data_IF_710610579575
#
_entry.id   IF_710610579575
#
_cell.length_a   1.000
_cell.length_b   1.000
_cell.length_c   1.000
_cell.angle_alpha   90.00
_cell.angle_beta   90.00
_cell.angle_gamma   90.00
#
_symmetry.space_group_name_H-M   'P 1'
#
loop_
_entity.id
_entity.type
_entity.pdbx_description
1 polymer ?
#
# COMPACT_ATOMS: atom_id res chain seq x y z
N UNK A 1 -5.56 14.16 -18.06
CA UNK A 1 -4.76 14.99 -16.83
C UNK A 1 -4.41 13.98 -16.18
N UNK A 2 -2.90 13.98 -15.61
CA UNK A 2 -2.12 13.38 -14.58
C UNK A 2 -3.01 13.96 -13.42
N UNK A 3 -4.00 11.93 -12.88
CA UNK A 3 -4.42 12.36 -11.35
C UNK A 3 -3.64 12.53 -10.64
N UNK A 4 -3.22 13.10 -9.44
CA UNK A 4 -2.93 13.31 -9.09
C UNK A 4 -3.12 12.72 -7.22
N UNK A 5 -2.41 10.67 -7.24
CA UNK A 5 -2.83 10.08 -6.17
C UNK A 5 -3.31 10.90 -4.62
N UNK A 6 -2.47 11.44 -4.53
CA UNK A 6 -2.02 12.08 -3.18
C UNK A 6 -3.75 12.87 -2.84
N UNK A 7 -4.33 13.86 -3.79
CA UNK A 7 -4.83 15.07 -3.51
C UNK A 7 -6.60 14.36 -3.93
N UNK A 8 -6.33 13.07 -4.39
CA UNK A 8 -8.17 12.87 -4.95
C UNK A 8 -8.34 11.10 -4.53
N UNK A 9 -7.25 10.51 -4.55
CA UNK A 9 -7.46 8.99 -3.69
C UNK A 9 -7.22 8.69 -2.22
N UNK A 10 -5.88 9.09 -1.91
CA UNK A 10 -5.31 8.57 -0.53
C UNK A 10 -4.30 9.82 -0.08
N UNK A 11 -5.10 9.89 1.37
CA UNK A 11 -3.84 11.35 1.79
C UNK A 11 -2.78 10.47 2.03
N UNK A 12 -1.04 11.39 2.05
CA UNK A 12 -0.12 11.12 2.15
C UNK A 12 0.30 10.48 3.39
N UNK A 13 0.01 10.55 4.45
CA UNK A 13 -0.18 10.05 5.85
C UNK A 13 -0.58 8.80 5.99
N UNK A 14 -1.74 9.03 5.60
CA UNK A 14 -2.61 7.58 5.88
C UNK A 14 -1.93 6.27 5.03
N UNK A 15 -1.58 6.92 3.65
CA UNK A 15 -0.57 5.75 2.77
C UNK A 15 0.71 5.34 3.37
N UNK A 16 1.27 6.06 3.91
CA UNK A 16 2.76 6.28 4.72
C UNK A 16 2.32 5.08 5.73
N UNK A 17 1.48 5.68 6.95
CA UNK A 17 1.12 5.08 8.14
C UNK A 17 1.08 3.66 7.55
N UNK A 18 -0.08 2.95 7.14
CA UNK A 18 -0.44 2.50 6.45
C UNK A 18 0.49 1.05 5.52
N UNK A 19 1.29 1.42 5.17
CA UNK A 19 2.34 0.71 4.58
C UNK A 19 3.46 0.45 5.83
N UNK A 20 3.70 1.63 6.70
CA UNK A 20 4.43 0.74 7.58
C UNK A 20 4.20 -0.08 8.60
N UNK A 21 2.95 -0.25 8.70
CA UNK A 21 1.87 -1.34 9.41
C UNK A 21 2.16 -2.50 8.55
N UNK A 22 2.12 -2.52 7.50
CA UNK A 22 2.08 -3.84 6.59
C UNK A 22 3.57 -4.16 6.55
N UNK A 23 4.62 -3.35 6.69
CA UNK A 23 5.91 -4.02 6.26
C UNK A 23 6.64 -3.65 7.89
N UNK A 24 5.98 -3.65 8.99
CA UNK A 24 6.27 -3.86 10.34
C UNK A 24 7.43 -4.94 10.37
N UNK A 25 8.37 -4.92 11.15
CA UNK A 25 9.56 -5.64 11.57
C UNK A 25 8.90 -7.21 12.13
N UNK A 26 7.84 -7.57 12.18
CA UNK A 26 7.12 -8.72 13.04
C UNK A 26 7.24 -9.26 11.73
N UNK A 27 6.65 -9.21 10.29
CA UNK A 27 7.01 -9.80 9.24
C UNK A 27 8.26 -9.33 8.31
N UNK A 28 8.75 -9.32 8.91
CA UNK A 28 10.47 -9.01 7.91
C UNK A 28 11.03 -10.69 7.57
N UNK A 29 10.59 -11.44 8.99
CA UNK A 29 11.32 -12.77 8.27
C UNK A 29 10.95 -13.56 6.86
N UNK A 30 9.36 -13.20 6.88
CA UNK A 30 8.64 -13.77 6.14
C UNK A 30 9.05 -13.10 4.34
N UNK A 31 8.90 -11.61 4.71
CA UNK A 31 9.57 -11.04 3.57
C UNK A 31 10.61 -11.59 3.07
N UNK A 32 11.51 -11.76 3.80
CA UNK A 32 12.78 -11.95 3.12
C UNK A 32 13.02 -13.53 2.70
N UNK A 33 12.17 -14.20 3.28
CA UNK A 33 11.88 -15.79 2.93
C UNK A 33 11.64 -15.67 1.44
N UNK A 34 10.00 -14.73 0.97
CA UNK A 34 9.70 -14.54 -0.29
C UNK A 34 10.54 -13.91 -1.51
N UNK A 35 10.96 -12.59 -0.76
CA UNK A 35 12.09 -12.23 -1.92
C UNK A 35 13.27 -12.50 -1.94
N UNK A 36 14.30 -13.43 -1.20
CA UNK A 36 15.00 -14.78 -1.48
C UNK A 36 16.26 -13.59 -2.07
N UNK A 37 16.82 -12.46 -1.21
CA UNK A 37 17.91 -11.54 -1.40
C UNK A 37 18.55 -11.82 -0.40
N UNK A 38 20.38 -11.63 -0.99
CA UNK A 38 21.43 -11.59 -0.29
C UNK A 38 21.69 -10.45 0.66
N UNK A 39 21.39 -10.28 1.44
CA UNK A 39 21.75 -9.12 2.07
C UNK A 39 23.35 -8.79 2.70
N UNK A 40 23.58 -9.77 2.64
CA UNK A 40 25.20 -9.40 2.46
C UNK A 40 25.43 -9.21 1.42
N UNK A 41 25.30 -9.05 0.28
CA UNK A 41 25.89 -8.33 -0.96
C UNK A 41 24.98 -6.91 -1.49
N UNK A 42 25.94 -6.43 -1.88
CA UNK A 42 25.64 -4.90 -2.51
C UNK A 42 24.80 -5.27 -3.73
N UNK A 43 23.61 -4.67 -3.47
CA UNK A 43 22.37 -4.58 -5.03
C UNK A 43 22.13 -3.06 -5.12
N UNK A 44 21.81 -3.12 -6.38
CA UNK A 44 20.84 -2.15 -6.91
C UNK A 44 19.16 -2.27 -7.06
N UNK A 45 18.69 -1.85 -6.45
CA UNK A 45 17.70 -2.10 -6.04
C UNK A 45 16.67 -0.47 -6.71
N UNK A 46 15.21 -1.12 -7.23
CA UNK A 46 14.48 0.26 -7.54
C UNK A 46 13.20 -0.03 -7.30
N UNK A 47 12.38 0.63 -6.58
CA UNK A 47 11.08 0.66 -5.97
C UNK A 47 10.41 1.06 -7.11
N UNK A 48 9.19 1.04 -7.61
CA UNK A 48 8.58 1.05 -8.57
C UNK A 48 7.33 1.43 -8.14
N UNK A 49 6.60 2.95 -7.71
CA UNK A 49 5.34 3.33 -7.43
C UNK A 49 5.37 3.55 -5.76
N UNK A 50 6.85 4.29 -5.27
CA UNK A 50 7.13 3.72 -4.00
C UNK A 50 5.78 4.53 -2.99
N UNK A 51 4.96 5.51 -3.31
CA UNK A 51 4.20 5.94 -3.19
C UNK A 51 5.07 7.07 -1.72
N UNK A 52 4.41 7.20 -0.80
CA UNK A 52 5.29 8.08 0.02
C UNK A 52 6.78 7.47 0.90
N UNK A 53 7.14 6.12 0.25
CA UNK A 53 8.54 5.80 0.99
C UNK A 53 8.60 5.17 2.10
N UNK A 54 7.64 4.02 2.09
CA UNK A 54 7.65 3.62 3.71
C UNK A 54 8.22 2.01 2.94
N UNK A 55 7.62 1.39 1.82
CA UNK A 55 8.61 0.55 1.49
C UNK A 55 9.66 0.47 1.29
N UNK A 56 10.28 1.35 0.84
CA UNK A 56 11.83 1.87 0.29
C UNK A 56 12.23 1.95 1.69
N UNK A 57 12.00 2.89 2.77
CA UNK A 57 12.75 2.85 4.03
C UNK A 57 12.79 1.54 4.58
N UNK A 58 11.96 0.78 4.48
CA UNK A 58 11.55 -0.47 5.64
C UNK A 58 13.04 -1.52 4.99
N UNK A 59 13.04 -1.53 2.94
CA UNK A 59 14.01 -2.06 2.40
C UNK A 59 15.34 -1.57 2.93
N UNK A 60 15.53 -0.62 2.89
CA UNK A 60 16.67 0.02 3.03
C UNK A 60 17.04 -0.17 4.73
N UNK A 61 16.24 -0.68 5.99
CA UNK A 61 17.07 -0.95 7.14
C UNK A 61 17.44 -2.67 7.08
N UNK A 62 16.22 -3.34 6.04
CA UNK A 62 16.26 -4.62 5.88
C UNK A 62 17.33 -5.58 5.33
N UNK A 63 17.79 -4.57 4.69
CA UNK A 63 18.88 -4.63 3.28
C UNK A 63 20.19 -2.75 3.57
N UNK A 64 21.13 -2.99 4.60
CA UNK A 64 21.77 -2.21 4.69
C UNK A 64 22.74 -1.48 3.76
N UNK A 65 23.53 -2.63 3.06
CA UNK A 65 24.02 -2.67 1.64
C UNK A 65 23.12 -2.36 0.40
N UNK A 66 21.79 -2.73 0.34
CA UNK A 66 21.79 -2.39 -0.26
C UNK A 66 21.42 -0.48 -1.40
N UNK A 67 21.60 -0.32 -2.59
CA UNK A 67 21.45 0.92 -2.83
C UNK A 67 20.04 1.09 -3.41
N UNK A 68 18.99 2.00 -2.89
CA UNK A 68 18.05 1.67 -3.26
C UNK A 68 17.40 3.18 -4.15
N UNK A 69 16.67 3.41 -5.13
CA UNK A 69 16.57 4.33 -5.66
C UNK A 69 14.40 4.03 -5.98
N UNK A 70 13.62 4.62 -5.43
CA UNK A 70 12.66 4.53 -5.38
C UNK A 70 11.93 5.49 -6.08
N UNK A 71 10.73 5.22 -7.03
CA UNK A 71 10.42 6.48 -8.03
C UNK A 71 8.62 6.48 -7.70
N UNK A 72 8.06 7.51 -7.83
CA UNK A 72 6.32 7.90 -7.93
C UNK A 72 6.61 8.67 -8.85
N UNK A 73 5.06 8.83 -9.59
CA UNK A 73 4.78 9.75 -10.15
C UNK A 73 4.19 10.90 -9.70
N UNK A 74 4.01 10.80 -8.68
CA UNK A 74 2.96 11.94 -7.59
C UNK A 74 4.14 13.02 -6.76
N UNK A 75 4.49 14.25 -7.18
CA UNK A 75 5.21 14.68 -6.77
C UNK A 75 5.51 15.02 -4.92
N UNK A 76 4.01 14.84 -4.64
CA UNK A 76 3.96 15.46 -3.24
C UNK A 76 4.30 13.94 -2.55
N UNK A 77 3.91 12.70 -2.93
CA UNK A 77 4.34 11.07 -2.13
C UNK A 77 6.04 11.80 -2.41
N UNK A 78 6.50 11.87 -3.01
CA UNK A 78 7.92 11.41 -3.33
C UNK A 78 8.99 12.99 -2.63
N UNK A 79 8.36 13.99 -2.25
CA UNK A 79 8.42 15.15 -1.68
C UNK A 79 8.58 14.84 0.22
N UNK A 80 7.54 13.92 0.25
CA UNK A 80 7.31 13.62 1.45
C UNK A 80 8.74 12.57 1.44
N UNK A 81 8.31 11.65 1.26
CA UNK A 81 9.70 10.54 1.06
C UNK A 81 10.97 11.02 1.53
N UNK A 82 11.75 11.92 0.64
CA UNK A 82 12.71 12.82 0.66
C UNK A 82 12.80 13.36 2.17
N UNK A 83 11.96 13.56 2.69
CA UNK A 83 11.49 14.51 4.05
C UNK A 83 11.90 13.25 5.27
N UNK A 84 11.79 11.71 4.78
CA UNK A 84 11.53 11.05 6.13
C UNK A 84 13.15 9.92 5.82
N UNK A 85 13.50 9.55 4.61
CA UNK A 85 14.60 9.21 4.88
C UNK A 85 15.65 9.42 3.72
N UNK A 86 16.68 9.39 4.47
CA UNK A 86 17.98 9.69 3.61
C UNK A 86 18.90 9.28 3.18
N UNK A 87 18.99 7.48 3.42
CA UNK A 87 19.72 6.70 2.81
C UNK A 87 18.95 6.28 1.32
N UNK A 88 17.72 6.78 0.51
CA UNK A 88 17.23 6.41 -0.17
C UNK A 88 17.08 7.28 -1.19
N UNK A 89 17.48 7.33 -2.78
CA UNK A 89 17.13 7.85 -3.63
C UNK A 89 16.37 7.88 -4.07
N UNK A 90 15.21 9.10 -3.81
CA UNK A 90 13.80 9.29 -4.47
C UNK A 90 13.66 10.26 -5.83
N UNK A 91 13.04 9.82 -7.10
CA UNK A 91 12.58 10.54 -7.80
C UNK A 91 11.31 10.54 -8.25
N UNK A 92 10.51 11.35 -8.86
CA UNK A 92 9.70 11.54 -9.67
C UNK A 92 9.88 11.11 -11.28
N UNK A 93 8.59 9.87 -11.59
CA UNK A 93 8.90 9.50 -12.59
C UNK A 93 7.60 8.56 -12.80
N UNK A 94 7.41 7.79 -14.49
CA UNK A 94 6.72 7.18 -14.71
C UNK A 94 7.07 5.78 -14.94
N UNK A 95 6.08 4.79 -14.07
CA UNK A 95 6.18 3.17 -14.24
C UNK A 95 5.88 2.77 -15.32
N UNK A 96 5.60 3.37 -16.62
CA UNK A 96 5.50 3.39 -17.99
C UNK A 96 6.67 3.47 -18.73
N UNK A 97 7.42 4.58 -18.44
CA UNK A 97 8.80 5.00 -19.20
C UNK A 97 9.63 5.33 -18.27
N UNK A 98 10.79 3.83 -17.93
CA UNK A 98 11.43 4.66 -16.62
C UNK A 98 12.81 5.12 -17.10
N UNK A 99 13.48 6.27 -16.06
CA UNK A 99 14.31 7.09 -16.40
C UNK A 99 15.68 6.28 -16.69
N UNK A 100 15.92 4.46 -16.90
CA UNK A 100 16.90 4.71 -16.48
C UNK A 100 17.52 3.89 -17.43
N UNK A 101 18.79 3.53 -17.81
CA UNK A 101 19.25 2.10 -19.00
C UNK A 101 19.10 1.18 -18.47
N UNK A 102 19.03 0.70 -19.72
CA UNK A 102 18.76 -1.03 -19.64
C UNK A 102 19.85 -1.82 -18.79
N UNK A 103 19.61 -2.72 -18.23
CA UNK A 103 20.68 -3.73 -17.12
C UNK A 103 21.02 -2.68 -15.98
N UNK A 104 20.08 -1.56 -15.56
CA UNK A 104 20.83 -0.98 -14.16
C UNK A 104 20.59 -1.22 -13.30
N UNK A 105 19.95 -2.37 -13.35
CA UNK A 105 19.41 -2.58 -11.52
C UNK A 105 19.74 -3.96 -11.51
N UNK A 106 19.66 -4.96 -10.21
CA UNK A 106 19.87 -5.67 -9.79
C UNK A 106 18.19 -6.83 -9.44
N UNK A 107 17.47 -5.82 -8.99
CA UNK A 107 15.87 -5.75 -8.25
C UNK A 107 15.26 -4.70 -8.39
N UNK A 108 13.96 -5.10 -9.17
CA UNK A 108 12.64 -3.99 -9.37
C UNK A 108 12.09 -4.83 -8.35
N UNK A 109 11.03 -4.18 -7.57
CA UNK A 109 10.07 -4.16 -6.62
C UNK A 109 9.33 -2.78 -6.65
N UNK A 110 7.67 -3.78 -6.62
CA UNK A 110 6.73 -3.03 -6.69
C UNK A 110 5.63 -3.46 -6.07
N UNK A 111 4.85 -2.23 -4.99
CA UNK A 111 3.78 -3.38 -3.72
C UNK A 111 2.48 -2.39 -4.36
N UNK A 112 1.48 -3.02 -4.95
CA UNK A 112 0.19 -2.62 -5.46
C UNK A 112 0.17 -1.44 -6.25
N UNK A 113 1.29 -1.98 -7.51
CA UNK A 113 1.17 -0.87 -8.31
C UNK A 113 0.46 -1.45 -9.62
N UNK A 114 0.91 -2.76 -10.30
CA UNK A 114 0.52 -3.63 -10.90
C UNK A 114 -1.16 -3.52 -11.64
N UNK A 115 -2.10 -3.56 -10.95
CA UNK A 115 -3.24 -3.16 -10.56
C UNK A 115 -3.89 -1.91 -11.27
N UNK A 116 -2.77 -1.07 -11.71
CA UNK A 116 -2.71 0.54 -11.75
C UNK A 116 -2.19 0.70 -13.59
N UNK A 117 -1.09 -0.16 -13.70
CA UNK A 117 -0.65 0.50 -14.90
C UNK A 117 -0.90 -0.67 -15.76
N UNK A 118 -0.65 -0.46 -16.84
CA UNK A 118 -0.87 -1.07 -18.33
C UNK A 118 0.10 -2.28 -18.49
N UNK A 119 -0.05 -3.59 -18.09
CA UNK A 119 1.03 -4.70 -17.86
C UNK A 119 2.41 -5.32 -18.91
N UNK A 120 1.83 -4.73 -20.06
CA UNK A 120 2.91 -4.81 -21.03
C UNK A 120 3.90 -3.80 -21.12
N UNK A 121 3.93 -2.84 -20.34
CA UNK A 121 4.41 -1.29 -20.55
C UNK A 121 5.06 -1.71 -18.63
N UNK A 122 4.43 -1.75 -17.96
CA UNK A 122 5.05 -2.22 -16.32
C UNK A 122 5.98 -3.26 -16.40
N UNK A 123 5.34 -4.51 -16.91
CA UNK A 123 6.39 -5.46 -17.04
C UNK A 123 7.44 -5.14 -18.10
N UNK A 124 7.74 -4.74 -19.20
CA UNK A 124 8.53 -4.41 -20.21
C UNK A 124 9.53 -3.30 -19.58
N UNK A 125 8.76 -2.34 -18.55
CA UNK A 125 10.07 -1.53 -18.21
C UNK A 125 10.79 -2.46 -17.04
N UNK A 126 10.24 -2.82 -16.48
CA UNK A 126 11.19 -3.71 -15.28
C UNK A 126 12.18 -4.83 -16.38
N UNK A 127 11.54 -5.39 -17.16
CA UNK A 127 12.68 -6.33 -17.76
C UNK A 127 13.69 -6.04 -18.50
N UNK A 128 13.19 -4.86 -18.81
CA UNK A 128 14.47 -3.63 -19.45
C UNK A 128 15.60 -3.21 -18.78
N UNK A 129 15.22 -2.65 -17.82
CA UNK A 129 16.23 -2.12 -16.57
C UNK A 129 16.75 -3.25 -15.38
N UNK A 130 16.18 -4.62 -15.70
CA UNK A 130 16.82 -5.31 -14.85
C UNK A 130 17.87 -6.04 -15.56
N UNK A 131 18.94 -6.20 -14.46
CA UNK A 131 20.39 -6.66 -15.14
C UNK A 131 19.65 -8.30 -15.71
N UNK A 132 20.73 -8.83 -16.86
CA UNK A 132 20.69 -10.32 -16.57
C UNK A 132 20.88 -11.54 -15.51
N UNK A 133 19.62 -12.36 -15.42
CA UNK A 133 19.54 -13.02 -13.64
C UNK A 133 18.95 -12.07 -12.77
N UNK A 134 18.73 -10.55 -12.56
CA UNK A 134 18.06 -9.75 -11.98
C UNK A 134 16.47 -10.21 -11.92
N UNK A 135 15.87 -9.82 -10.49
CA UNK A 135 14.80 -10.17 -9.80
C UNK A 135 13.86 -9.03 -9.94
N UNK A 136 12.63 -9.78 -10.38
CA UNK A 136 11.95 -8.84 -10.48
C UNK A 136 10.38 -9.29 -9.19
N UNK A 137 10.25 -8.19 -8.42
CA UNK A 137 8.99 -8.91 -7.04
C UNK A 137 7.66 -7.79 -7.43
N UNK A 138 7.03 -8.49 -7.07
CA UNK A 138 5.61 -8.05 -7.39
C UNK A 138 4.78 -8.02 -6.47
N UNK A 139 4.40 -7.00 -5.40
CA UNK A 139 3.78 -7.43 -3.98
C UNK A 139 2.04 -6.35 -4.73
N UNK A 140 1.33 -7.40 -4.35
CA UNK A 140 -0.11 -7.04 -4.08
C UNK A 140 -0.93 -7.66 -3.00
N UNK A 141 -1.63 -6.68 -2.79
CA UNK A 141 -2.22 -6.92 -1.43
C UNK A 141 -3.97 -7.53 -1.85
N UNK A 142 -4.30 -8.65 -0.86
CA UNK A 142 -5.48 -9.19 -1.38
C UNK A 142 -6.30 -9.11 -0.14
N UNK A 143 -7.77 -9.33 -0.88
CA UNK A 143 -9.04 -9.31 0.83
C UNK A 143 -8.61 -10.42 1.64
N UNK A 144 -8.95 -9.52 2.85
CA UNK A 144 -8.50 -10.66 3.90
C UNK A 144 -9.74 -10.79 5.21
N UNK A 145 -9.45 -10.55 6.34
CA UNK A 145 -10.67 -10.78 7.35
C UNK A 145 -10.29 -9.03 7.72
N UNK A 146 -11.70 -8.68 8.30
CA UNK A 146 -11.98 -7.91 8.97
C UNK A 146 -12.92 -8.02 10.04
N UNK A 147 -12.84 -7.61 11.36
CA UNK A 147 -13.93 -8.22 12.43
C UNK A 147 -13.96 -6.35 13.18
N UNK A 148 -14.44 -5.28 13.01
CA UNK A 148 -14.18 -4.31 13.69
C UNK A 148 -14.99 -4.67 14.96
N UNK A 149 -14.17 -3.45 16.36
CA UNK A 149 -15.04 -3.45 17.56
C UNK A 149 -15.97 -2.90 17.73
N UNK A 150 -16.76 -3.93 18.51
CA UNK A 150 -18.02 -3.31 18.92
C UNK A 150 -18.21 -1.78 18.32
N UNK A 151 -18.03 -1.17 19.35
CA UNK A 151 -17.91 0.64 18.70
C UNK A 151 -17.81 1.42 17.70
N UNK A 152 -17.11 0.44 16.75
CA UNK A 152 -16.70 0.92 15.42
C UNK A 152 -17.81 0.57 14.51
N UNK A 153 -18.68 -0.49 15.04
CA UNK A 153 -19.59 -0.19 13.98
C UNK A 153 -20.43 0.58 13.45
N UNK A 154 -20.95 0.31 12.04
CA UNK A 154 -21.57 1.71 11.54
C UNK A 154 -22.84 2.27 12.05
N UNK A 155 -23.39 2.89 12.46
CA UNK A 155 -24.89 3.44 12.80
C UNK A 155 -26.09 3.28 11.47
N UNK A 156 -26.87 3.05 11.40
CA UNK A 156 -28.28 2.98 10.79
C UNK A 156 -27.53 4.64 9.52
N UNK A 157 -27.42 5.63 9.93
CA UNK A 157 -27.21 6.57 9.48
C UNK A 157 -25.75 5.96 8.38
N UNK A 158 -24.65 5.64 9.33
CA UNK A 158 -23.36 5.60 8.13
C UNK A 158 -23.63 4.61 6.82
N UNK A 159 -24.43 2.99 7.39
CA UNK A 159 -25.03 2.28 6.44
C UNK A 159 -25.20 2.90 5.13
N UNK A 160 -26.37 3.95 5.43
CA UNK A 160 -27.10 4.32 4.29
C UNK A 160 -26.38 5.31 3.64
N UNK A 161 -25.71 5.92 3.72
CA UNK A 161 -24.86 6.97 3.14
C UNK A 161 -23.46 6.12 2.53
N UNK A 162 -23.07 4.89 3.40
CA UNK A 162 -21.53 4.18 2.20
C UNK A 162 -22.51 3.28 1.03
N UNK A 163 -23.83 3.05 1.39
CA UNK A 163 -24.27 2.13 0.54
C UNK A 163 -25.22 3.25 -0.45
N UNK A 164 -24.90 4.47 -0.61
CA UNK A 164 -25.18 5.66 -1.29
C UNK A 164 -24.17 5.45 -2.09
N UNK A 165 -22.93 6.17 -1.55
CA UNK A 165 -21.97 5.94 -2.35
C UNK A 165 -21.39 4.79 -2.81
N UNK A 166 -21.51 3.43 -2.64
CA UNK A 166 -20.67 2.14 -2.98
C UNK A 166 -21.62 1.95 -4.76
N UNK A 167 -23.06 2.69 -4.81
CA UNK A 167 -23.60 2.95 -6.05
C UNK A 167 -22.31 3.47 -7.35
N UNK A 168 -21.90 4.20 -7.01
CA UNK A 168 -20.61 5.19 -7.83
C UNK A 168 -19.47 4.32 -7.75
N UNK A 169 -19.14 3.08 -7.46
CA UNK A 169 -17.52 2.92 -7.43
C UNK A 169 -16.91 2.85 -8.39
N UNK A 170 -17.49 2.70 -9.45
CA UNK A 170 -17.09 2.84 -11.09
C UNK A 170 -16.02 4.16 -11.12
N UNK A 171 -16.72 5.24 -10.50
CA UNK A 171 -16.08 6.52 -10.96
C UNK A 171 -14.60 6.45 -10.37
N UNK A 172 -14.20 5.21 -10.00
CA UNK A 172 -12.81 5.45 -9.80
C UNK A 172 -11.96 5.22 -10.64
N UNK A 173 -12.33 4.16 -11.83
CA UNK A 173 -11.65 3.72 -12.83
C UNK A 173 -11.11 4.86 -13.41
N UNK A 174 -12.16 6.38 -13.74
CA UNK A 174 -11.41 7.30 -14.56
C UNK A 174 -10.07 8.15 -14.11
N UNK A 175 -9.89 7.62 -12.50
CA UNK A 175 -8.76 8.21 -12.15
C UNK A 175 -7.72 7.18 -12.44
N UNK A 176 -7.41 5.86 -13.16
CA UNK A 176 -6.95 4.84 -13.23
C UNK A 176 -6.57 4.09 -12.08
N UNK A 177 -7.88 3.95 -11.02
CA UNK A 177 -7.12 3.28 -9.84
C UNK A 177 -7.86 2.20 -10.56
N UNK A 178 -7.55 0.92 -10.03
CA UNK A 178 -7.42 -0.64 -10.26
C UNK A 178 -7.85 -0.69 -11.88
N UNK A 179 -7.43 -0.23 -12.58
CA UNK A 179 -8.03 -0.42 -14.10
C UNK A 179 -7.68 -1.48 -14.74
N UNK A 180 -6.23 -2.41 -14.16
CA UNK A 180 -5.91 -3.56 -14.60
C UNK A 180 -5.71 -4.46 -13.33
N UNK A 181 -7.13 -4.69 -12.77
CA UNK A 181 -6.86 -5.83 -11.75
C UNK A 181 -6.60 -7.03 -12.47
N UNK A 182 -6.01 -7.79 -11.61
CA UNK A 182 -5.57 -9.07 -11.53
C UNK A 182 -5.44 -9.97 -11.12
N UNK A 183 -5.83 -11.55 -10.73
CA UNK A 183 -6.35 -12.68 -10.13
C UNK A 183 -4.74 -13.62 -9.27
N UNK A 184 -4.66 -14.10 -8.62
CA UNK A 184 -3.74 -14.74 -7.94
C UNK A 184 -3.30 -15.69 -9.20
N UNK A 185 -3.90 -15.77 -10.23
CA UNK A 185 -3.47 -16.90 -11.55
C UNK A 185 -2.71 -15.92 -12.68
N UNK A 186 -3.72 -14.97 -12.64
CA UNK A 186 -3.11 -13.76 -13.67
C UNK A 186 -2.02 -13.02 -13.55
N UNK A 187 -1.61 -13.00 -11.92
CA UNK A 187 -0.30 -11.98 -11.93
C UNK A 187 0.88 -12.83 -12.26
N UNK A 188 1.35 -14.41 -11.72
CA UNK A 188 2.37 -14.79 -12.18
C UNK A 188 2.33 -15.25 -13.83
N UNK A 189 1.12 -15.44 -14.38
CA UNK A 189 0.89 -15.99 -16.12
C UNK A 189 1.07 -14.59 -16.27
N UNK A 190 1.44 -13.28 -16.08
CA UNK A 190 1.48 -11.83 -16.62
C UNK A 190 2.70 -11.61 -16.64
N UNK A 191 3.65 -11.65 -15.37
CA UNK A 191 5.47 -12.33 -15.53
C UNK A 191 5.66 -13.53 -16.26
N UNK A 192 5.16 -14.42 -16.92
CA UNK A 192 5.40 -15.52 -17.47
C UNK A 192 5.62 -14.81 -19.19
N UNK A 193 4.32 -14.05 -19.19
CA UNK A 193 3.55 -13.77 -20.86
C UNK A 193 4.97 -12.68 -21.22
N UNK A 194 5.33 -11.18 -20.48
CA UNK A 194 6.28 -10.54 -20.25
C UNK A 194 7.93 -10.86 -19.96
N UNK A 195 8.05 -12.55 -20.65
CA UNK A 195 9.45 -12.83 -20.33
C UNK A 195 10.12 -12.68 -19.45
N UNK A 196 9.51 -12.66 -18.13
CA UNK A 196 10.23 -13.62 -16.61
C UNK A 196 10.14 -14.79 -16.60
N UNK A 197 11.21 -15.82 -16.14
CA UNK A 197 11.50 -17.51 -15.60
C UNK A 197 11.68 -17.18 -14.34
N UNK A 198 11.45 -18.30 -13.93
CA UNK A 198 11.35 -18.98 -12.51
C UNK A 198 10.61 -17.98 -11.46
N UNK A 199 9.28 -17.98 -12.25
CA UNK A 199 8.50 -17.24 -11.37
C UNK A 199 7.63 -18.14 -10.31
N UNK A 200 7.41 -17.79 -9.16
CA UNK A 200 7.69 -18.18 -7.85
C UNK A 200 6.08 -17.05 -6.84
N UNK A 201 5.39 -17.81 -6.50
CA UNK A 201 4.27 -16.86 -5.71
C UNK A 201 4.78 -17.54 -4.15
N UNK A 202 4.08 -16.52 -3.14
CA UNK A 202 3.93 -16.85 -1.79
C UNK A 202 3.17 -15.46 -1.66
N UNK A 203 2.66 -15.75 0.26
CA UNK A 203 1.79 -14.94 0.75
C UNK A 203 2.64 -14.41 2.24
N UNK A 204 2.18 -13.76 2.70
CA UNK A 204 2.26 -12.68 4.08
C UNK A 204 1.15 -12.27 4.61
N UNK A 205 0.51 -13.17 5.76
CA UNK A 205 -0.40 -12.52 6.78
C UNK A 205 -0.18 -11.48 7.07
N UNK A 206 -0.67 -10.24 6.99
CA UNK A 206 -0.07 -9.01 7.84
C UNK A 206 -1.21 -8.86 8.98
N UNK A 207 -1.14 -9.28 10.34
CA UNK A 207 -2.31 -9.00 11.13
C UNK A 207 -2.39 -7.71 11.83
N UNK A 208 -3.79 -7.53 12.18
CA UNK A 208 -3.32 -5.89 12.80
C UNK A 208 -4.35 -5.98 14.06
N UNK A 209 -4.03 -6.77 15.03
CA UNK A 209 -4.80 -7.09 16.16
C UNK A 209 -4.26 -6.19 17.70
N UNK A 210 -5.31 -4.75 17.74
CA UNK A 210 -4.28 -3.92 18.81
C UNK A 210 -4.30 -4.44 20.12
N UNK A 211 -5.16 -5.53 20.57
CA UNK A 211 -5.36 -5.85 22.09
C UNK A 211 -4.38 -7.26 22.26
N UNK A 212 -3.76 -7.44 21.07
CA UNK A 212 -2.85 -8.76 21.69
C UNK A 212 -1.50 -8.56 22.22
N UNK A 213 -1.28 -8.95 23.10
CA UNK A 213 -0.04 -8.62 23.98
C UNK A 213 1.00 -8.90 23.10
N UNK A 214 1.29 -9.56 22.05
CA UNK A 214 2.70 -9.13 21.53
C UNK A 214 2.81 -8.29 21.12
N UNK A 215 1.60 -6.90 20.65
CA UNK A 215 1.26 -5.81 20.06
C UNK A 215 1.72 -4.20 21.12
N UNK A 216 2.87 -3.82 21.17
CA UNK A 216 3.22 -2.70 21.94
C UNK A 216 1.83 -2.01 22.10
N UNK A 217 2.41 -0.92 23.25
CA UNK A 217 1.15 0.18 23.46
C UNK A 217 1.07 1.12 22.20
N UNK A 218 2.29 1.40 21.82
CA UNK A 218 2.60 2.38 20.51
C UNK A 218 2.40 2.07 19.14
N UNK A 219 2.38 0.59 19.30
CA UNK A 219 2.04 -0.07 17.79
C UNK A 219 -0.02 -0.34 17.58
N UNK A 220 0.21 0.03 19.06
CA UNK A 220 -1.61 -0.46 19.24
C UNK A 220 -2.85 0.58 18.73
N UNK A 221 -1.73 1.73 19.07
CA UNK A 221 -2.50 3.27 19.19
C UNK A 221 -2.55 3.92 17.52
N UNK A 222 -1.34 2.99 16.85
CA UNK A 222 -1.24 3.66 15.49
C UNK A 222 -1.79 2.76 14.87
N UNK A 223 -1.88 1.32 14.98
CA UNK A 223 -3.27 0.95 14.20
C UNK A 223 -4.66 1.36 14.13
N UNK A 224 -5.08 1.83 15.41
CA UNK A 224 -6.37 2.17 15.55
C UNK A 224 -6.41 3.81 14.89
N UNK A 225 -5.33 4.65 14.79
CA UNK A 225 -5.20 5.79 14.60
C UNK A 225 -5.14 5.38 12.84
N UNK A 226 -4.25 4.59 12.55
CA UNK A 226 -4.54 4.06 10.82
C UNK A 226 -5.43 3.79 10.31
N UNK A 227 -6.04 3.17 11.00
CA UNK A 227 -8.13 2.75 10.66
C UNK A 227 -8.57 4.15 10.88
N UNK A 228 -9.11 5.04 11.64
CA UNK A 228 -9.47 6.35 11.98
C UNK A 228 -8.82 6.84 10.68
N UNK A 229 -8.09 7.25 10.25
CA UNK A 229 -7.49 7.99 9.34
C UNK A 229 -7.99 7.59 7.64
N UNK A 230 -8.19 6.14 7.61
CA UNK A 230 -8.40 5.46 6.07
C UNK A 230 -9.75 5.86 6.19
N UNK A 231 -10.83 5.74 7.21
CA UNK A 231 -12.01 5.83 7.28
C UNK A 231 -12.48 7.19 6.44
N UNK A 232 -11.45 8.08 7.08
CA UNK A 232 -11.74 9.95 7.08
C UNK A 232 -11.14 9.99 5.90
N UNK A 233 -9.90 9.56 5.69
CA UNK A 233 -9.71 9.34 3.82
C UNK A 233 -10.69 9.03 2.71
N UNK A 234 -11.43 8.10 3.23
CA UNK A 234 -12.59 7.44 2.02
C UNK A 234 -13.33 8.37 2.14
N UNK A 235 -14.34 8.98 3.54
CA UNK A 235 -14.79 10.14 3.45
C UNK A 235 -14.52 11.58 2.53
N UNK A 236 -13.63 12.23 2.66
CA UNK A 236 -13.00 12.56 1.92
C UNK A 236 -12.57 12.49 0.09
N UNK A 237 -12.24 11.68 -0.03
CA UNK A 237 -12.19 10.63 -1.28
C UNK A 237 -13.93 11.06 -1.86
N UNK A 238 -14.79 10.81 -1.46
CA UNK A 238 -16.40 10.98 -1.63
C UNK A 238 -16.40 12.35 -2.13
N UNK A 239 -16.29 13.70 -1.32
CA UNK A 239 -15.44 14.79 -2.05
C UNK A 239 -15.35 14.92 -3.24
N UNK A 240 -14.28 14.66 -3.41
CA UNK A 240 -13.27 15.00 -4.19
C UNK A 240 -13.64 14.17 -5.77
N UNK A 241 -14.41 13.42 -5.59
CA UNK A 241 -14.49 12.01 -6.78
C UNK A 241 -16.08 11.94 -7.30
N UNK A 242 -17.00 12.38 -5.77
CA UNK A 242 -18.57 12.03 -6.37
C UNK A 242 -18.98 13.23 -5.71
N UNK A 243 -18.84 14.64 -5.59
CA UNK A 243 -18.92 15.76 -4.65
C UNK A 243 -20.74 15.63 -4.87
N UNK A 244 -21.53 15.50 -5.64
CA UNK A 244 -23.09 14.99 -6.06
C UNK A 244 -23.63 13.89 -4.66
N UNK A 245 -22.79 13.48 -4.25
CA UNK A 245 -23.01 12.11 -3.89
C UNK A 245 -23.03 12.67 -2.07
N UNK A 246 -22.47 13.59 -1.81
CA UNK A 246 -22.26 14.38 -0.09
C UNK A 246 -22.41 15.35 0.02
N UNK A 247 -23.44 16.00 0.81
CA UNK A 247 -23.65 17.55 0.96
C UNK A 247 -22.90 17.46 2.25
N UNK A 248 -22.23 18.92 2.28
CA UNK A 248 -21.46 19.35 3.19
C UNK A 248 -21.84 18.72 4.78
N UNK A 249 -23.03 19.00 4.70
CA UNK A 249 -23.40 18.62 6.50
C UNK A 249 -23.85 16.85 6.67
N UNK A 250 -23.92 16.24 5.35
CA UNK A 250 -23.80 14.58 5.69
C UNK A 250 -22.23 14.75 5.82
N UNK A 251 -21.18 15.22 4.65
CA UNK A 251 -19.66 14.78 5.18
C UNK A 251 -19.47 15.20 6.63
N UNK A 252 -19.29 16.43 7.08
CA UNK A 252 -19.27 16.81 8.50
C UNK A 252 -20.22 15.48 9.85
N UNK A 253 -21.50 15.21 9.41
CA UNK A 253 -21.90 14.43 10.13
C UNK A 253 -21.00 13.05 10.43
N UNK A 254 -20.73 12.59 9.08
CA UNK A 254 -19.69 11.56 9.29
C UNK A 254 -18.81 11.57 9.82
N UNK A 255 -17.80 12.78 9.29
CA UNK A 255 -16.68 13.01 10.06
C UNK A 255 -16.80 12.81 11.62
N UNK A 256 -17.97 13.58 12.26
CA UNK A 256 -18.11 13.35 13.71
C UNK A 256 -18.23 11.96 14.28
N UNK A 257 -19.34 11.36 13.59
CA UNK A 257 -19.73 9.99 13.96
C UNK A 257 -18.28 9.02 13.78
N UNK A 258 -17.00 8.93 12.64
CA UNK A 258 -16.08 8.56 12.96
C UNK A 258 -15.03 8.82 13.76
N UNK A 259 -14.89 9.93 14.36
CA UNK A 259 -13.75 10.38 15.01
C UNK A 259 -14.16 10.29 16.45
N UNK A 260 -15.58 10.08 16.59
CA UNK A 260 -16.55 9.59 18.12
C UNK A 260 -16.43 8.12 18.34
N UNK A 261 -16.78 7.07 17.26
CA UNK A 261 -16.30 5.73 17.16
C UNK A 261 -15.04 5.64 17.65
N UNK A 262 -13.76 6.19 16.85
CA UNK A 262 -12.44 5.46 17.36
C UNK A 262 -12.35 6.32 18.62
N UNK A 263 -12.66 7.59 19.21
CA UNK A 263 -12.08 7.96 20.46
C UNK A 263 -12.64 7.18 21.30
N UNK A 264 -13.91 6.62 21.16
CA UNK A 264 -14.17 5.80 22.46
C UNK A 264 -13.55 4.43 22.10
N UNK A 265 -13.04 4.21 21.05
CA UNK A 265 -11.95 2.85 20.90
C UNK A 265 -10.63 2.87 21.93
N UNK A 266 -10.15 4.59 21.21
CA UNK A 266 -9.17 4.76 22.03
C UNK A 266 -9.09 4.77 23.81
N UNK A 267 -10.33 5.25 24.14
CA UNK A 267 -10.35 5.56 25.66
C UNK A 267 -10.92 3.74 26.39
N UNK A 268 -10.98 2.93 25.50
CA UNK A 268 -11.56 1.47 26.10
C UNK A 268 -9.97 0.83 25.86
N UNK A 269 -8.92 1.02 24.82
CA UNK A 269 -7.97 0.98 25.33
C UNK A 269 -7.15 1.46 26.13
N UNK A 270 -7.32 1.90 26.62
CA UNK A 270 -6.35 3.49 27.04
C UNK A 270 -6.88 2.85 29.12
N UNK A 271 -7.88 2.05 29.20
CA UNK A 271 -8.89 1.34 30.21
C UNK A 271 -8.54 -0.14 30.46
N UNK A 272 -7.65 -0.67 29.58
CA UNK A 272 -7.70 -1.88 29.08
C UNK A 272 -8.45 -2.73 29.12
N UNK A 273 -9.66 -1.97 28.17
CA UNK A 273 -11.12 -3.19 27.81
C UNK A 273 -10.94 -3.78 26.66
N UNK A 274 -10.27 -4.78 26.29
CA UNK A 274 -10.05 -5.52 25.00
C UNK A 274 -11.59 -5.58 24.54
N UNK A 275 -11.28 -5.33 22.70
CA UNK A 275 -12.09 -5.60 22.25
C UNK A 275 -12.07 -6.76 20.83
N UNK A 276 -10.50 -6.96 21.02
CA UNK A 276 -10.14 -8.27 20.00
C UNK A 276 -10.66 -7.89 18.57
N UNK A 277 -10.93 -7.07 18.01
CA UNK A 277 -10.96 -6.06 16.99
C UNK A 277 -9.53 -6.30 15.97
N UNK A 278 -9.82 -6.99 14.90
CA UNK A 278 -8.65 -7.57 13.75
C UNK A 278 -8.93 -6.96 12.48
N UNK A 279 -7.67 -6.56 11.84
CA UNK A 279 -7.92 -6.46 10.59
C UNK A 279 -6.78 -7.82 10.02
N UNK A 280 -6.85 -8.34 9.23
CA UNK A 280 -6.12 -9.64 8.56
C UNK A 280 -6.15 -8.78 6.96
N UNK A 281 -4.72 -8.53 6.81
CA UNK A 281 -4.64 -8.33 5.05
C UNK A 281 -3.26 -9.68 4.54
N UNK A 282 -3.95 -10.21 3.07
CA UNK A 282 -3.00 -11.13 3.07
C UNK A 282 -2.25 -10.41 1.63
N UNK A 283 -0.52 -10.32 1.66
CA UNK A 283 0.20 -9.99 0.65
C UNK A 283 0.90 -10.52 -0.12
N UNK A 284 0.00 -10.99 -1.49
CA UNK A 284 1.04 -11.63 -2.41
C UNK A 284 2.10 -11.39 -2.70
N UNK A 285 3.08 -11.83 -2.89
CA UNK A 285 4.43 -11.77 -3.06
C UNK A 285 4.36 -12.43 -4.76
N UNK A 286 4.88 -11.80 -5.88
CA UNK A 286 5.50 -12.89 -7.03
C UNK A 286 6.65 -12.41 -7.32
N UNK A 287 7.86 -13.19 -7.66
CA UNK A 287 9.08 -13.49 -7.58
C UNK A 287 9.21 -14.00 -9.05
N UNK A 288 10.15 -13.02 -9.81
CA UNK A 288 10.29 -13.84 -11.48
C UNK A 288 11.82 -13.28 -11.70
N UNK A 289 12.47 -13.72 -12.68
CA UNK A 289 13.39 -13.69 -12.58
C UNK A 289 14.05 -13.22 -14.05
N UNK A 290 15.00 -12.20 -14.96
CA UNK A 290 15.30 -11.54 -16.04
C UNK A 290 15.57 -12.65 -16.94
#
# INVERSE_FOLDING_TARGET
MNVIWSSHVQGIRTLYDSRKLRFDDRFAEQYKALFQLDGNVSLKLLEIGCGPGALAEVLHHWYPKTRITALDRDSAFVQFAKSKEHGVTFLEGDATALPFGNNSFDVTVSNTVSEHVEPSKFFGEQLRVLKPGGVCLVLSSRKGIHIPAKCLADSEYEQAFWEKVARFDDSMEKYGVCKYPMSEAQLPEAMERYGFHDVQTGYVTVDLTPDDPKVSPHMALTMIEAQRSNDLDALASVKNTIPEQGTDAELAQMRRLINAKYDLRLAQYARGEKQWDTSVSVIMAVRGKK
#
